data_IF_333595401090
#
_entry.id   IF_333595401090
#
_cell.length_a   1.000
_cell.length_b   1.000
_cell.length_c   1.000
_cell.angle_alpha   90.00
_cell.angle_beta   90.00
_cell.angle_gamma   90.00
#
_symmetry.space_group_name_H-M   'P 1'
#
loop_
_entity.id
_entity.type
_entity.pdbx_description
1 polymer ?
#
# COMPACT_ATOMS: atom_id res chain seq x y z
N UNK A 1 -27.59 -20.46 -0.82
CA UNK A 1 -26.58 -20.68 -1.27
C UNK A 1 -25.88 -21.64 0.32
N UNK A 2 -25.09 -22.85 -0.15
CA UNK A 2 -24.53 -23.65 0.60
C UNK A 2 -22.87 -23.02 1.30
N UNK A 3 -22.38 -23.91 1.96
CA UNK A 3 -21.02 -23.51 2.65
C UNK A 3 -20.17 -23.94 1.32
N UNK A 4 -20.30 -24.20 0.26
CA UNK A 4 -19.51 -24.74 -0.92
C UNK A 4 -19.80 -23.50 -1.60
N UNK A 5 -20.51 -22.84 -1.41
CA UNK A 5 -20.81 -21.39 -1.99
C UNK A 5 -19.64 -20.45 -1.62
N UNK A 6 -19.92 -20.06 -0.70
CA UNK A 6 -19.61 -19.20 0.01
C UNK A 6 -17.55 -19.14 -0.03
N UNK A 7 -17.10 -20.85 0.40
CA UNK A 7 -15.99 -20.76 0.01
C UNK A 7 -15.20 -20.93 -1.58
N UNK A 8 -16.30 -20.67 -2.50
CA UNK A 8 -15.90 -20.50 -4.03
C UNK A 8 -15.18 -18.92 -3.98
N UNK A 9 -16.74 -18.03 -3.46
CA UNK A 9 -17.08 -16.76 -3.37
C UNK A 9 -15.97 -15.92 -2.60
N UNK A 10 -14.91 -16.61 -1.75
CA UNK A 10 -13.99 -16.11 -0.47
C UNK A 10 -12.59 -16.18 -1.84
N UNK A 11 -12.30 -17.20 -2.57
CA UNK A 11 -11.35 -17.72 -3.35
C UNK A 11 -11.42 -16.92 -4.24
N UNK A 12 -12.56 -16.19 -4.90
CA UNK A 12 -12.93 -15.42 -6.07
C UNK A 12 -12.43 -14.09 -5.42
N UNK A 13 -12.80 -13.55 -4.36
CA UNK A 13 -12.09 -12.33 -3.42
C UNK A 13 -11.04 -12.58 -3.96
N UNK A 14 -10.06 -13.80 -2.79
CA UNK A 14 -9.20 -13.28 -2.41
C UNK A 14 -8.07 -13.76 -4.14
N UNK A 15 -8.22 -14.33 -4.73
CA UNK A 15 -8.32 -14.01 -6.22
C UNK A 15 -7.53 -12.37 -6.98
N UNK A 16 -8.92 -12.10 -6.82
CA UNK A 16 -9.32 -10.22 -7.14
C UNK A 16 -7.89 -9.02 -6.35
N UNK A 17 -8.01 -9.66 -5.21
CA UNK A 17 -7.11 -8.97 -3.99
C UNK A 17 -5.32 -9.65 -4.69
N UNK A 18 -5.16 -10.37 -4.71
CA UNK A 18 -3.72 -11.15 -5.38
C UNK A 18 -3.49 -9.93 -7.19
N UNK A 19 -4.84 -10.13 -7.88
CA UNK A 19 -4.74 -9.36 -9.23
C UNK A 19 -4.48 -7.95 -9.17
N UNK A 20 -5.17 -7.28 -8.09
CA UNK A 20 -5.26 -5.89 -7.54
C UNK A 20 -4.26 -5.95 -7.24
N UNK A 21 -3.05 -6.10 -6.43
CA UNK A 21 -1.64 -6.31 -6.34
C UNK A 21 -0.63 -6.47 -6.92
N UNK A 22 -1.01 -7.21 -8.23
CA UNK A 22 -0.15 -7.65 -9.44
C UNK A 22 -0.51 -6.20 -9.94
N UNK A 23 -1.57 -5.65 -10.11
CA UNK A 23 -1.53 -4.29 -11.21
C UNK A 23 -1.01 -3.14 -10.53
N UNK A 24 -1.03 -2.84 -9.07
CA UNK A 24 -0.15 -2.25 -8.07
C UNK A 24 1.39 -2.28 -8.52
N UNK A 25 1.55 -3.41 -8.96
CA UNK A 25 3.38 -3.69 -9.34
C UNK A 25 3.41 -3.43 -10.71
N UNK A 26 2.26 -3.96 -11.30
CA UNK A 26 2.51 -3.24 -12.96
C UNK A 26 2.46 -1.90 -12.65
N UNK A 27 1.88 -1.22 -12.60
CA UNK A 27 2.08 0.31 -12.13
C UNK A 27 3.27 1.09 -11.68
N UNK A 28 3.81 0.37 -10.42
CA UNK A 28 5.07 0.71 -10.07
C UNK A 28 6.05 0.73 -10.86
N UNK A 29 6.22 -0.39 -11.57
CA UNK A 29 7.31 -0.57 -12.78
C UNK A 29 7.48 0.96 -13.37
N UNK A 30 5.79 1.16 -14.33
CA UNK A 30 5.50 2.07 -15.19
C UNK A 30 5.91 3.68 -14.45
N UNK A 31 5.68 3.71 -13.19
CA UNK A 31 6.13 5.23 -12.35
C UNK A 31 7.93 5.03 -12.18
N UNK A 32 8.40 4.16 -12.22
CA UNK A 32 9.57 3.97 -12.21
C UNK A 32 10.50 3.53 -13.33
N UNK A 33 9.89 3.93 -14.56
CA UNK A 33 10.47 2.79 -16.01
C UNK A 33 11.12 1.98 -16.11
N UNK A 34 11.13 0.98 -14.71
CA UNK A 34 11.89 -0.19 -14.95
C UNK A 34 10.97 -1.59 -15.91
N UNK A 35 11.94 -2.52 -15.94
CA UNK A 35 11.15 -4.05 -16.43
C UNK A 35 10.56 -4.36 -15.98
N UNK A 36 9.66 -5.03 -16.31
CA UNK A 36 8.76 -5.45 -14.74
C UNK A 36 9.63 -6.75 -14.30
N UNK A 37 10.47 -7.92 -15.42
CA UNK A 37 10.98 -8.95 -14.67
C UNK A 37 11.76 -8.24 -13.82
N UNK A 38 12.45 -7.01 -13.38
CA UNK A 38 13.01 -6.55 -12.15
C UNK A 38 12.30 -6.19 -10.74
N UNK A 39 10.85 -6.27 -10.58
CA UNK A 39 10.21 -6.46 -9.95
C UNK A 39 9.46 -7.94 -9.35
N UNK A 40 9.58 -9.09 -10.12
CA UNK A 40 9.79 -10.67 -9.82
C UNK A 40 10.80 -10.92 -8.42
N UNK A 41 11.64 -10.46 -8.37
CA UNK A 41 12.58 -10.67 -7.06
C UNK A 41 11.60 -10.44 -5.89
N UNK A 42 11.34 -8.87 -6.04
CA UNK A 42 10.86 -8.49 -5.07
C UNK A 42 9.44 -9.33 -4.73
N UNK A 43 8.65 -9.47 -5.73
CA UNK A 43 7.16 -10.43 -5.59
C UNK A 43 7.21 -11.67 -4.88
N UNK A 44 8.49 -12.34 -5.36
CA UNK A 44 8.79 -13.04 -5.04
C UNK A 44 9.54 -13.82 -3.22
N UNK A 45 9.98 -12.50 -2.64
CA UNK A 45 10.16 -12.58 -1.29
C UNK A 45 10.20 -12.99 0.07
N UNK A 46 8.26 -13.26 -0.14
CA UNK A 46 7.44 -13.27 0.75
C UNK A 46 6.92 -15.15 0.14
N UNK A 47 7.95 -16.02 -0.67
CA UNK A 47 7.53 -17.17 -0.45
C UNK A 47 6.52 -17.48 -1.40
N UNK A 48 5.96 -16.71 -2.35
CA UNK A 48 5.12 -16.96 -4.03
C UNK A 48 6.59 -17.05 -4.26
N UNK A 49 5.71 -18.32 -5.18
CA UNK A 49 6.33 -18.68 -6.20
C UNK A 49 6.59 -17.97 -7.62
N UNK A 50 7.53 -17.58 -8.06
CA UNK A 50 8.21 -17.07 -9.34
C UNK A 50 7.07 -17.42 -10.56
N UNK A 51 6.57 -18.51 -11.07
CA UNK A 51 5.51 -19.19 -12.03
C UNK A 51 4.13 -18.66 -11.36
N UNK A 52 3.84 -18.40 -9.74
CA UNK A 52 2.12 -17.95 -9.62
C UNK A 52 2.21 -16.19 -9.79
N UNK A 53 3.47 -15.66 -9.69
CA UNK A 53 3.92 -14.15 -9.83
C UNK A 53 4.03 -14.13 -11.18
N UNK A 54 4.86 -15.05 -12.14
CA UNK A 54 4.56 -14.37 -13.06
C UNK A 54 3.18 -14.67 -14.22
N UNK A 55 2.19 -15.41 -13.68
CA UNK A 55 0.93 -15.62 -14.24
C UNK A 55 0.14 -14.79 -13.96
N UNK A 56 0.25 -13.54 -12.62
CA UNK A 56 -0.72 -12.96 -12.12
C UNK A 56 0.03 -11.85 -13.48
N UNK A 57 1.12 -11.20 -13.15
CA UNK A 57 1.33 -10.01 -13.88
C UNK A 57 1.19 -10.24 -15.44
N UNK A 58 1.09 -11.17 -15.67
CA UNK A 58 0.63 -11.92 -17.58
C UNK A 58 -0.70 -11.80 -17.68
N UNK A 59 -1.40 -12.12 -16.36
CA UNK A 59 -3.13 -11.82 -16.89
C UNK A 59 -3.19 -10.36 -16.32
N UNK A 60 -2.53 -9.60 -15.54
CA UNK A 60 -3.06 -8.03 -15.81
C UNK A 60 -2.58 -7.44 -17.13
N UNK A 61 -1.93 -8.23 -17.65
CA UNK A 61 -0.94 -7.05 -18.76
C UNK A 61 -1.50 -7.20 -19.94
N UNK A 62 -3.00 -8.99 -19.85
CA UNK A 62 -3.85 -9.36 -20.98
C UNK A 62 -4.95 -8.28 -20.41
N UNK A 63 -5.32 -8.06 -19.55
CA UNK A 63 -6.85 -7.80 -19.20
C UNK A 63 -7.13 -6.44 -18.48
N UNK A 64 -6.20 -5.53 -17.97
CA UNK A 64 -5.74 -4.01 -17.89
C UNK A 64 -6.65 -4.04 -16.11
N UNK A 65 -6.48 -3.00 -15.84
CA UNK A 65 -7.08 -2.34 -14.66
C UNK A 65 -8.82 -1.91 -14.33
N UNK A 66 -9.35 -1.90 -16.22
CA UNK A 66 -10.47 -1.74 -16.06
C UNK A 66 -11.61 -3.24 -16.18
N UNK A 67 -10.74 -4.37 -16.25
CA UNK A 67 -10.97 -5.55 -15.80
C UNK A 67 -11.46 -5.97 -14.69
N UNK A 68 -10.32 -5.34 -13.85
CA UNK A 68 -10.22 -5.95 -12.11
C UNK A 68 -11.40 -5.31 -11.80
N UNK A 69 -12.28 -3.97 -12.15
CA UNK A 69 -13.52 -3.27 -11.27
C UNK A 69 -14.54 -3.93 -12.01
N UNK A 70 -14.23 -4.36 -13.04
CA UNK A 70 -15.51 -4.81 -14.08
C UNK A 70 -15.78 -6.62 -13.02
N UNK A 71 -14.51 -7.46 -12.60
CA UNK A 71 -14.81 -8.53 -12.02
C UNK A 71 -14.88 -8.09 -10.34
N UNK A 72 -14.76 -7.09 -9.83
CA UNK A 72 -15.08 -6.50 -8.02
C UNK A 72 -16.38 -6.10 -8.62
N UNK A 73 -17.12 -5.29 -9.40
CA UNK A 73 -18.71 -5.17 -9.66
C UNK A 73 -18.98 -6.36 -9.47
N UNK A 74 -18.89 -7.31 -10.34
CA UNK A 74 -19.45 -8.80 -10.70
C UNK A 74 -19.33 -9.45 -9.05
N UNK A 75 -18.13 -9.88 -8.49
CA UNK A 75 -17.98 -10.05 -6.68
C UNK A 75 -18.75 -9.85 -6.20
N UNK A 76 -18.91 -8.17 -6.31
CA UNK A 76 -19.89 -7.48 -5.44
C UNK A 76 -21.05 -7.23 -4.74
N UNK A 77 -21.60 -7.43 -6.07
CA UNK A 77 -23.16 -7.97 -6.12
C UNK A 77 -23.67 -8.93 -5.51
N UNK A 78 -22.74 -10.19 -5.98
CA UNK A 78 -22.80 -11.74 -5.37
C UNK A 78 -22.46 -11.73 -3.76
N UNK A 79 -21.78 -11.14 -3.35
CA UNK A 79 -21.06 -10.80 -2.26
C UNK A 79 -22.49 -9.94 -1.06
N UNK A 80 -22.83 -9.32 -1.46
CA UNK A 80 -24.25 -8.56 -1.23
C UNK A 80 -24.97 -9.84 -0.71
N UNK A 81 -25.53 -10.43 -1.66
CA UNK A 81 -26.55 -10.94 -1.84
C UNK A 81 -26.50 -12.57 -0.77
N UNK A 82 -25.46 -12.40 -0.23
CA UNK A 82 -24.72 -13.83 0.73
C UNK A 82 -25.44 -13.90 2.22
N UNK A 83 -24.72 -12.19 2.25
CA UNK A 83 -25.54 -11.57 3.85
C UNK A 83 -24.36 -12.43 4.86
N UNK A 84 -23.43 -12.68 4.18
CA UNK A 84 -22.55 -13.69 5.39
C UNK A 84 -21.80 -12.70 5.78
N UNK A 85 -20.66 -12.86 7.12
CA UNK A 85 -19.95 -11.82 7.87
C UNK A 85 -18.32 -11.94 7.45
N UNK A 86 -18.06 -13.50 6.99
CA UNK A 86 -17.00 -13.45 6.39
C UNK A 86 -16.39 -13.02 5.24
N UNK A 87 -17.88 -13.41 4.06
CA UNK A 87 -17.81 -12.75 2.62
C UNK A 87 -17.44 -11.26 2.68
N UNK A 88 -18.22 -10.59 3.62
CA UNK A 88 -17.87 -8.78 3.99
C UNK A 88 -16.92 -8.53 4.26
N UNK A 89 -16.57 -9.64 5.36
CA UNK A 89 -14.35 -9.14 5.97
C UNK A 89 -14.21 -8.90 4.55
N UNK A 90 -13.68 -10.04 3.71
CA UNK A 90 -13.01 -10.39 2.80
C UNK A 90 -13.53 -9.43 1.94
N UNK A 91 -14.48 -9.19 1.22
CA UNK A 91 -14.86 -8.31 0.52
C UNK A 91 -14.06 -6.65 1.34
N UNK A 92 -14.28 -6.27 1.99
CA UNK A 92 -13.89 -5.26 2.18
C UNK A 92 -12.45 -5.30 2.88
N UNK A 93 -11.68 -5.85 2.74
CA UNK A 93 -10.54 -6.42 2.70
C UNK A 93 -9.78 -5.95 0.82
N UNK A 94 -10.45 -6.73 -0.05
CA UNK A 94 -10.44 -6.48 -1.28
C UNK A 94 -10.60 -4.87 -1.63
N UNK A 95 -11.42 -4.33 -1.22
CA UNK A 95 -12.19 -2.82 -1.59
C UNK A 95 -10.78 -1.69 -1.12
N UNK A 96 -10.18 -2.02 0.45
CA UNK A 96 -9.37 -1.47 0.84
C UNK A 96 -8.00 -1.52 -0.55
N UNK A 97 -7.48 -3.06 -0.59
CA UNK A 97 -6.37 -3.00 -1.48
C UNK A 97 -6.73 -2.30 -2.68
N UNK A 98 -8.29 -2.12 -3.29
CA UNK A 98 -8.54 -1.18 -4.56
C UNK A 98 -8.61 0.42 -4.10
N UNK A 99 -9.11 1.00 -2.89
CA UNK A 99 -8.49 2.06 -2.60
C UNK A 99 -6.78 2.12 -2.15
N UNK A 100 -6.40 1.61 -2.00
CA UNK A 100 -4.53 1.78 -1.64
C UNK A 100 -3.89 1.75 -3.20
N UNK A 101 -4.24 0.99 -4.14
CA UNK A 101 -3.62 0.81 -5.63
C UNK A 101 -4.16 1.86 -6.46
N UNK A 102 -5.09 3.02 -5.96
CA UNK A 102 -5.76 4.29 -6.35
C UNK A 102 -4.81 5.02 -5.79
N UNK A 103 -4.87 5.20 -4.91
CA UNK A 103 -4.19 5.97 -3.72
C UNK A 103 -2.53 6.11 -4.27
N UNK A 104 -1.59 5.35 -3.95
CA UNK A 104 -0.40 5.17 -3.86
C UNK A 104 -0.01 5.03 -5.18
N UNK A 105 -0.05 3.73 -6.09
CA UNK A 105 -0.01 3.27 -7.04
C UNK A 105 -0.23 4.35 -9.03
N UNK A 106 -1.71 4.38 -8.74
CA UNK A 106 -2.40 4.54 -9.88
C UNK A 106 -1.73 6.17 -9.88
N UNK A 107 -1.86 6.84 -8.37
CA UNK A 107 -1.86 8.46 -8.43
C UNK A 107 -0.63 8.78 -8.43
N UNK A 108 0.51 7.57 -8.50
CA UNK A 108 1.95 8.49 -8.70
C UNK A 108 2.39 8.17 -10.21
N UNK A 109 1.68 7.38 -10.79
CA UNK A 109 2.13 7.40 -12.41
C UNK A 109 1.41 8.68 -13.06
N UNK A 110 0.20 8.67 -12.21
CA UNK A 110 -0.54 9.71 -13.06
C UNK A 110 0.49 11.34 -12.74
N UNK A 111 0.91 11.28 -11.46
CA UNK A 111 2.02 12.64 -11.21
C UNK A 111 3.36 12.31 -12.58
N UNK A 112 3.88 11.90 -12.36
CA UNK A 112 4.97 11.56 -13.07
C UNK A 112 4.94 11.73 -14.83
N UNK A 113 3.14 11.42 -15.30
CA UNK A 113 2.74 11.51 -16.66
C UNK A 113 2.48 12.71 -16.74
N UNK A 114 1.97 13.87 -15.77
CA UNK A 114 1.56 15.39 -15.93
C UNK A 114 3.04 16.17 -15.72
N UNK A 115 3.87 15.73 -15.58
CA UNK A 115 5.66 16.39 -15.21
C UNK A 115 6.74 15.83 -16.72
N UNK A 116 5.94 14.90 -17.46
CA UNK A 116 6.95 14.35 -18.48
C UNK A 116 6.09 15.44 -19.50
N UNK A 117 7.48 15.89 -19.46
CA UNK A 117 7.39 17.15 -20.65
C UNK A 117 6.54 17.13 -22.42
N UNK A 118 6.71 15.41 -22.79
CA UNK A 118 6.15 15.34 -23.92
C UNK A 118 5.58 13.36 -23.88
N UNK A 119 4.22 13.71 -23.14
CA UNK A 119 3.23 12.22 -23.55
C UNK A 119 3.58 11.61 -24.93
N UNK A 120 3.91 10.55 -24.96
CA UNK A 120 3.86 9.78 -26.30
C UNK A 120 2.44 9.43 -26.49
N UNK A 121 2.17 8.66 -27.17
CA UNK A 121 0.71 8.05 -27.61
C UNK A 121 0.09 7.37 -26.33
N UNK A 122 1.13 6.21 -26.12
CA UNK A 122 1.00 5.42 -25.05
C UNK A 122 0.62 5.92 -24.10
N UNK A 123 1.67 6.90 -23.48
CA UNK A 123 1.19 7.35 -22.13
C UNK A 123 0.02 8.52 -21.99
N UNK A 124 -0.80 8.54 -22.96
CA UNK A 124 -2.25 9.28 -23.60
C UNK A 124 -3.12 7.86 -23.05
N UNK A 125 -3.05 6.48 -23.62
CA UNK A 125 -3.85 5.30 -23.47
C UNK A 125 -3.34 5.12 -22.32
N UNK A 126 -2.65 5.25 -21.53
CA UNK A 126 -1.99 4.92 -20.03
C UNK A 126 -2.56 5.79 -18.86
N UNK A 127 -3.07 6.98 -19.50
CA UNK A 127 -3.40 8.16 -18.48
C UNK A 127 -5.00 8.01 -18.02
N UNK A 128 -5.40 7.84 -19.39
CA UNK A 128 -7.09 7.49 -19.33
C UNK A 128 -7.29 6.26 -18.12
N UNK A 129 -6.53 5.10 -19.22
CA UNK A 129 -7.01 4.03 -18.30
C UNK A 129 -6.76 3.93 -16.17
N UNK A 130 -5.87 4.51 -16.28
CA UNK A 130 -5.57 4.79 -14.81
C UNK A 130 -6.50 5.94 -14.46
N UNK A 131 -6.98 7.45 -15.30
CA UNK A 131 -7.81 7.82 -14.33
C UNK A 131 -9.35 7.28 -14.43
N UNK A 132 -9.67 6.16 -15.61
CA UNK A 132 -10.81 5.49 -15.19
C UNK A 132 -11.16 4.63 -14.25
N UNK A 133 -9.83 4.43 -13.62
CA UNK A 133 -9.35 3.32 -12.47
C UNK A 133 -9.58 3.77 -11.25
N UNK A 134 -8.85 4.89 -11.28
CA UNK A 134 -9.50 5.64 -9.95
C UNK A 134 -10.66 6.67 -9.84
N UNK A 135 -11.19 6.59 -10.94
CA UNK A 135 -12.62 6.98 -10.59
C UNK A 135 -13.68 6.00 -10.30
N UNK A 136 -13.48 4.82 -11.01
CA UNK A 136 -14.21 3.72 -10.93
C UNK A 136 -14.11 3.55 -8.99
N UNK A 137 -12.65 3.38 -8.68
CA UNK A 137 -12.65 3.41 -6.87
C UNK A 137 -13.28 4.33 -5.98
N UNK A 138 -12.69 5.41 -6.17
CA UNK A 138 -13.92 6.51 -5.86
C UNK A 138 -14.84 6.76 -5.36
N UNK A 139 -16.12 5.16 -6.39
CA UNK A 139 -17.18 5.24 -5.92
C UNK A 139 -17.21 3.83 -5.32
N UNK A 140 -16.62 3.12 -4.88
CA UNK A 140 -16.82 2.18 -3.85
C UNK A 140 -16.55 2.66 -2.24
N UNK A 141 -17.48 2.46 -2.12
CA UNK A 141 -18.18 3.04 -0.77
C UNK A 141 -16.94 2.79 0.43
N UNK A 142 -16.55 3.36 1.10
CA UNK A 142 -15.48 3.23 2.67
C UNK A 142 -16.50 2.13 3.35
N UNK A 143 -16.23 0.70 3.56
CA UNK A 143 -16.92 -0.13 4.06
C UNK A 143 -17.51 0.38 5.67
N UNK A 144 -17.17 1.21 6.73
CA UNK A 144 -17.73 1.53 7.70
C UNK A 144 -19.42 1.92 8.37
N UNK A 145 -20.06 1.48 6.48
CA UNK A 145 -21.27 1.81 6.90
C UNK A 145 -22.19 0.84 6.18
N UNK A 146 -21.68 0.19 5.33
CA UNK A 146 -22.19 -1.10 4.62
C UNK A 146 -22.84 -2.62 5.21
N UNK A 147 -22.14 -2.83 7.16
CA UNK A 147 -22.93 -3.92 7.31
C UNK A 147 -24.06 -3.41 8.20
N UNK A 148 -24.10 -2.37 8.65
CA UNK A 148 -25.31 -1.75 9.41
C UNK A 148 -26.51 -1.85 8.30
N UNK A 149 -25.73 -1.53 7.11
CA UNK A 149 -26.81 -1.49 6.09
C UNK A 149 -27.61 -2.91 4.86
N UNK A 150 -26.61 -3.88 5.22
CA UNK A 150 -26.93 -4.92 4.39
C UNK A 150 -27.22 -6.08 5.76
N UNK A 151 -26.74 -5.26 6.74
CA UNK A 151 -27.57 -6.45 8.37
C UNK A 151 -28.61 -5.57 8.96
N UNK A 152 -28.97 -4.45 8.62
CA UNK A 152 -29.87 -4.02 9.45
C UNK A 152 -30.89 -4.45 9.29
N UNK A 153 -32.21 -5.42 10.12
CA UNK A 153 -33.53 -5.40 9.71
C UNK A 153 -34.21 -4.38 8.80
N UNK A 154 -34.70 -4.58 7.65
CA UNK A 154 -35.38 -3.84 6.92
C UNK A 154 -36.83 -3.75 7.59
N UNK A 155 -36.85 -2.93 8.65
CA UNK A 155 -37.95 -2.08 9.18
C UNK A 155 -39.38 -2.19 8.31
N UNK A 156 -40.65 -2.94 8.58
CA UNK A 156 -41.41 -3.23 7.37
C UNK A 156 -41.83 -2.10 7.24
N UNK A 157 -41.95 -1.53 6.39
CA UNK A 157 -42.31 -0.50 5.61
C UNK A 157 -44.04 -0.16 5.73
N UNK A 158 -44.68 0.62 6.12
CA UNK A 158 -46.19 0.50 6.41
C UNK A 158 -46.60 0.92 4.93
N UNK A 159 -47.40 0.08 4.67
CA UNK A 159 -48.35 0.29 3.31
C UNK A 159 -47.81 0.93 2.16
N UNK A 160 -47.72 0.05 0.70
CA UNK A 160 -48.23 0.65 -0.40
C UNK A 160 -48.57 -0.28 -1.17
N UNK A 161 -49.75 -0.53 -1.31
CA UNK A 161 -50.63 -1.89 -2.10
C UNK A 161 -50.62 -1.30 -3.49
N UNK A 162 -49.78 -2.27 -4.68
CA UNK A 162 -49.56 -1.33 -6.00
C UNK A 162 -50.42 -3.11 -6.65
N UNK A 163 -51.31 -3.02 -7.57
CA UNK A 163 -52.15 -4.67 -7.85
C UNK A 163 -50.85 -5.48 -9.16
N UNK A 164 -50.97 -6.33 -9.16
CA UNK A 164 -50.15 -7.44 -9.73
C UNK A 164 -50.39 -7.34 -11.45
N UNK A 165 -49.37 -7.64 -12.29
CA UNK A 165 -49.68 -7.90 -13.72
C UNK A 165 -49.59 -9.20 -13.74
N UNK A 166 -50.66 -9.18 -14.86
CA UNK A 166 -51.46 -10.35 -15.34
C UNK A 166 -50.54 -11.24 -16.17
N UNK A 167 -50.69 -12.76 -16.12
CA UNK A 167 -49.39 -13.89 -16.57
C UNK A 167 -51.12 -14.37 -17.85
N UNK A 168 -49.97 -14.56 -19.51
CA UNK A 168 -49.87 -15.75 -20.03
C UNK A 168 -49.77 -15.45 -21.34
N UNK A 169 -49.32 -16.17 -22.46
CA UNK A 169 -48.49 -17.22 -22.68
C UNK A 169 -47.92 -17.50 -23.66
N UNK A 170 -46.86 -18.50 -23.25
CA UNK A 170 -45.68 -19.69 -23.87
C UNK A 170 -46.13 -19.39 -25.39
N UNK A 171 -44.98 -19.58 -26.04
CA UNK A 171 -44.66 -20.59 -27.42
C UNK A 171 -43.40 -21.33 -27.46
N UNK A 172 -42.96 -21.95 -28.15
CA UNK A 172 -42.19 -23.34 -28.23
C UNK A 172 -41.25 -23.34 -29.33
N UNK A 173 -39.65 -23.51 -29.05
CA UNK A 173 -38.81 -24.21 -30.12
C UNK A 173 -38.39 -23.89 -31.42
N UNK A 174 -37.32 -25.01 -31.89
CA UNK A 174 -37.02 -26.16 -31.70
C UNK A 174 -35.06 -26.27 -31.10
N UNK A 175 -34.72 -27.17 -30.74
CA UNK A 175 -34.09 -27.97 -30.90
C UNK A 175 -33.29 -28.62 -31.56
N UNK A 176 -31.72 -28.78 -31.69
CA UNK A 176 -30.99 -29.71 -32.41
C UNK A 176 -29.43 -29.73 -32.16
N UNK A 177 -29.08 -30.62 -31.53
CA UNK A 177 -28.13 -32.15 -31.11
C UNK A 177 -26.80 -31.43 -32.07
N UNK A 178 -25.43 -31.99 -31.07
CA UNK A 178 -24.12 -32.17 -30.62
C UNK A 178 -23.21 -32.90 -31.85
N UNK A 179 -21.89 -33.20 -31.61
CA UNK A 179 -21.34 -33.61 -30.34
C UNK A 179 -20.09 -33.22 -30.20
N UNK A 180 -19.47 -33.81 -29.03
CA UNK A 180 -18.70 -33.41 -28.34
C UNK A 180 -17.71 -34.00 -28.53
N UNK A 181 -16.10 -33.34 -29.12
CA UNK A 181 -14.81 -33.77 -29.26
C UNK A 181 -13.77 -34.06 -27.55
N UNK A 182 -13.04 -34.45 -27.56
CA UNK A 182 -11.90 -34.49 -26.32
C UNK A 182 -10.68 -33.38 -26.42
N UNK A 183 -10.18 -32.91 -24.81
CA UNK A 183 -9.06 -32.40 -25.20
C UNK A 183 -7.80 -33.07 -24.85
N UNK A 184 -7.27 -32.81 -26.08
CA UNK A 184 -5.81 -33.67 -26.10
C UNK A 184 -4.88 -33.11 -25.24
N UNK A 185 -4.63 -34.50 -24.26
CA UNK A 185 -3.53 -34.36 -23.33
C UNK A 185 -1.79 -33.66 -24.13
N UNK A 186 -1.88 -32.89 -22.72
CA UNK A 186 -0.22 -32.51 -23.16
C UNK A 186 0.67 -33.32 -21.97
N UNK A 187 1.38 -33.96 -22.10
CA UNK A 187 2.93 -34.54 -21.25
C UNK A 187 3.80 -33.23 -21.09
N UNK A 188 4.09 -32.93 -19.60
CA UNK A 188 5.04 -32.14 -19.08
C UNK A 188 6.00 -32.93 -18.73
N UNK A 189 7.37 -33.00 -18.92
CA UNK A 189 8.55 -33.66 -18.79
C UNK A 189 8.99 -33.53 -17.20
N UNK A 190 9.09 -34.77 -16.64
CA UNK A 190 9.90 -34.75 -15.59
C UNK A 190 11.26 -34.65 -15.68
N UNK A 191 11.29 -33.68 -14.35
CA UNK A 191 12.90 -33.56 -14.12
C UNK A 191 13.35 -33.75 -12.25
N UNK A 192 14.34 -33.97 -12.30
CA UNK A 192 13.98 -34.94 -10.80
C UNK A 192 14.71 -34.21 -9.71
N UNK A 193 14.26 -34.34 -8.09
CA UNK A 193 14.25 -33.61 -6.81
C UNK A 193 15.62 -33.15 -6.58
N UNK A 194 15.84 -31.55 -7.29
CA UNK A 194 16.86 -31.24 -5.75
C UNK A 194 16.78 -30.89 -4.07
N UNK A 195 17.62 -31.48 -3.33
CA UNK A 195 17.29 -31.96 -2.17
C UNK A 195 17.51 -30.69 -1.43
N UNK A 196 16.23 -30.71 -0.45
CA UNK A 196 15.98 -29.11 0.40
C UNK A 196 17.17 -29.60 1.62
N UNK A 197 18.62 -28.82 1.19
CA UNK A 197 19.09 -28.26 2.41
C UNK A 197 18.41 -27.78 3.31
N UNK A 198 18.34 -28.48 4.25
CA UNK A 198 17.75 -27.19 5.98
C UNK A 198 19.17 -26.73 6.58
N UNK A 199 18.65 -25.18 6.15
CA UNK A 199 19.72 -24.57 7.35
C UNK A 199 18.78 -24.48 8.80
N UNK A 200 19.43 -24.83 9.73
CA UNK A 200 19.57 -24.75 11.02
C UNK A 200 19.49 -23.43 11.31
N UNK A 201 18.51 -22.43 12.17
CA UNK A 201 18.66 -21.47 13.30
C UNK A 201 18.96 -21.79 14.00
N UNK A 202 19.88 -21.65 15.18
CA UNK A 202 19.93 -21.86 16.44
C UNK A 202 20.58 -20.51 17.05
N UNK A 203 19.31 -20.33 18.36
CA UNK A 203 20.36 -19.72 19.33
C UNK A 203 19.67 -18.06 18.79
N UNK A 204 19.50 -17.28 19.96
CA UNK A 204 18.96 -16.62 20.70
C UNK A 204 17.86 -16.36 21.62
N UNK A 205 17.79 -16.41 23.23
CA UNK A 205 16.49 -15.34 23.51
C UNK A 205 17.05 -14.41 24.37
N UNK A 206 16.09 -13.53 23.85
CA UNK A 206 16.23 -12.12 24.50
C UNK A 206 14.91 -12.02 25.45
N UNK A 207 14.95 -12.57 26.91
CA UNK A 207 14.23 -12.77 27.63
C UNK A 207 14.28 -10.50 28.18
N UNK A 208 12.96 -9.57 28.09
CA UNK A 208 13.09 -8.20 28.58
C UNK A 208 13.20 -8.64 30.83
N UNK A 209 14.17 -7.82 30.93
CA UNK A 209 14.56 -7.80 32.02
C UNK A 209 13.69 -6.13 32.14
N UNK A 210 12.76 -6.50 33.05
CA UNK A 210 11.78 -4.47 33.65
C UNK A 210 13.62 -3.30 33.80
N UNK A 211 14.06 -3.03 32.71
CA UNK A 211 14.68 -1.24 33.09
C UNK A 211 13.87 -0.48 32.39
N UNK A 212 13.14 0.66 32.91
CA UNK A 212 12.84 2.23 32.60
C UNK A 212 13.30 2.67 31.18
N UNK A 213 12.42 3.43 30.18
CA UNK A 213 12.75 3.80 29.27
C UNK A 213 14.00 4.95 29.90
N UNK A 214 15.20 5.11 28.12
CA UNK A 214 15.91 5.31 28.11
C UNK A 214 16.02 6.94 28.26
N UNK A 215 14.71 7.75 28.03
CA UNK A 215 14.31 9.50 27.95
C UNK A 215 14.97 10.15 29.24
N UNK A 216 14.87 9.66 30.77
CA UNK A 216 15.42 9.80 32.20
C UNK A 216 16.68 10.56 32.16
N UNK A 217 17.43 10.85 31.18
CA UNK A 217 19.12 11.54 31.00
C UNK A 217 19.54 12.14 29.47
N UNK A 218 19.26 12.96 29.91
CA UNK A 218 19.39 14.38 28.90
C UNK A 218 19.30 15.84 29.10
N UNK A 219 19.54 16.35 29.83
CA UNK A 219 20.06 17.85 29.79
C UNK A 219 18.65 18.74 29.79
N UNK A 220 18.38 19.50 30.95
CA UNK A 220 17.45 20.48 30.81
C UNK A 220 15.40 20.00 30.57
N UNK A 221 14.51 20.33 31.98
CA UNK A 221 13.19 20.08 31.15
C UNK A 221 12.87 21.23 30.67
N UNK A 222 12.41 21.02 29.24
CA UNK A 222 10.79 21.57 28.48
C UNK A 222 10.04 21.05 29.84
N UNK A 223 9.39 21.70 30.31
CA UNK A 223 7.87 21.67 30.94
C UNK A 223 6.91 21.16 29.95
N UNK A 224 6.75 20.12 29.42
CA UNK A 224 5.47 19.98 28.63
C UNK A 224 4.98 18.75 29.75
N UNK A 225 4.03 18.72 30.02
CA UNK A 225 2.64 17.89 30.25
C UNK A 225 2.86 16.61 29.23
N UNK A 226 3.15 15.50 30.05
CA UNK A 226 3.77 14.22 29.38
C UNK A 226 3.08 14.28 28.21
N UNK A 227 3.55 14.36 27.05
CA UNK A 227 3.06 14.16 25.73
C UNK A 227 2.63 12.67 25.87
N UNK A 228 1.53 12.04 25.14
CA UNK A 228 1.36 10.38 24.98
C UNK A 228 2.51 10.18 24.14
N UNK A 229 2.73 8.94 23.96
CA UNK A 229 3.83 8.58 23.12
C UNK A 229 3.27 8.96 21.33
N UNK A 230 1.80 8.71 21.60
CA UNK A 230 1.37 9.33 19.95
C UNK A 230 1.60 10.55 19.82
N UNK A 231 1.42 11.41 20.58
CA UNK A 231 1.58 12.61 20.02
C UNK A 231 3.28 13.31 19.83
N UNK A 232 4.00 12.30 20.67
CA UNK A 232 5.43 12.52 20.29
C UNK A 232 5.82 12.18 19.12
N UNK A 233 5.40 10.82 18.88
CA UNK A 233 5.18 9.77 17.49
C UNK A 233 4.98 10.78 16.14
N UNK A 234 3.67 11.77 16.44
CA UNK A 234 2.89 12.61 15.43
C UNK A 234 3.80 13.87 14.60
N UNK A 235 4.58 14.13 16.33
CA UNK A 235 5.34 15.69 15.93
C UNK A 235 6.93 15.62 15.16
N UNK A 236 7.04 13.73 15.32
CA UNK A 236 8.32 13.46 14.50
C UNK A 236 8.15 12.67 13.19
N UNK A 237 6.70 12.05 12.83
CA UNK A 237 6.43 11.53 11.69
C UNK A 237 6.26 12.83 10.76
N UNK A 238 5.22 14.36 11.38
CA UNK A 238 5.45 15.00 10.63
C UNK A 238 6.43 16.03 10.12
N UNK A 239 7.61 16.16 11.11
CA UNK A 239 8.84 17.05 10.55
C UNK A 239 9.27 16.31 9.53
N UNK A 240 9.42 14.61 9.87
CA UNK A 240 10.29 13.93 8.82
C UNK A 240 9.62 13.95 7.68
N UNK A 241 8.36 13.73 7.86
CA UNK A 241 7.32 13.97 6.53
C UNK A 241 7.93 14.97 5.21
N UNK A 242 7.80 16.32 5.87
CA UNK A 242 8.25 17.63 5.55
C UNK A 242 9.98 17.59 5.11
N UNK A 243 10.65 17.06 6.09
CA UNK A 243 12.10 16.54 5.80
C UNK A 243 12.70 15.86 4.24
N UNK A 244 11.44 14.65 4.01
CA UNK A 244 11.13 13.50 2.61
C UNK A 244 10.78 14.85 1.52
N UNK A 245 10.00 15.85 1.78
CA UNK A 245 9.67 16.44 0.96
C UNK A 245 10.74 17.40 0.23
N UNK A 246 11.33 17.50 1.32
CA UNK A 246 12.14 19.15 1.00
C UNK A 246 13.74 18.16 0.30
N UNK A 247 13.86 17.26 0.57
CA UNK A 247 14.79 16.37 0.28
C UNK A 247 14.19 16.22 -1.40
N UNK A 248 13.23 15.62 -1.64
CA UNK A 248 12.80 15.26 -2.93
C UNK A 248 12.12 16.48 -3.81
N UNK A 249 12.11 17.55 -3.63
CA UNK A 249 12.00 18.79 -4.17
C UNK A 249 13.58 19.77 -4.35
N UNK A 250 14.25 19.15 -3.91
CA UNK A 250 15.51 20.14 -3.45
C UNK A 250 15.67 20.89 -3.15
N UNK A 251 14.70 21.95 -2.03
CA UNK A 251 14.51 22.96 -1.49
C UNK A 251 14.78 22.73 -0.11
N UNK A 252 15.32 24.50 0.58
CA UNK A 252 15.65 24.49 1.59
C UNK A 252 14.29 24.01 2.36
N UNK A 253 14.62 23.22 3.90
CA UNK A 253 13.41 23.01 4.77
C UNK A 253 13.05 24.33 5.45
N UNK A 254 11.82 24.75 5.21
CA UNK A 254 11.60 25.94 5.84
C UNK A 254 10.64 25.74 7.17
N UNK A 255 11.20 25.99 8.17
CA UNK A 255 10.76 25.94 9.96
C UNK A 255 9.31 26.71 9.76
N UNK A 256 9.15 28.07 9.00
CA UNK A 256 8.17 28.50 9.44
C UNK A 256 6.92 28.13 8.14
N UNK A 257 7.21 27.61 7.34
CA UNK A 257 6.05 26.88 6.55
C UNK A 257 5.39 25.48 7.48
N UNK A 258 6.38 24.98 8.08
CA UNK A 258 5.63 23.69 9.16
C UNK A 258 4.30 23.95 9.68
N UNK A 259 3.19 22.89 9.59
CA UNK A 259 2.15 23.08 10.02
C UNK A 259 2.16 23.31 11.40
N UNK A 260 3.01 22.42 12.07
CA UNK A 260 3.56 22.42 13.63
C UNK A 260 4.00 23.87 13.99
N UNK A 261 4.21 24.78 13.43
CA UNK A 261 4.77 26.23 13.58
C UNK A 261 3.93 26.93 13.20
N UNK A 262 3.16 26.98 12.36
CA UNK A 262 2.16 27.99 12.11
C UNK A 262 0.91 27.74 13.28
N UNK A 263 0.54 26.77 13.55
CA UNK A 263 -0.64 26.00 14.83
C UNK A 263 0.36 26.54 16.02
N UNK A 264 1.21 27.12 16.13
CA UNK A 264 2.08 27.55 17.55
C UNK A 264 2.21 26.60 18.28
N UNK A 265 2.27 25.28 17.87
CA UNK A 265 2.55 23.95 18.88
C UNK A 265 4.40 23.84 19.38
N UNK A 266 4.92 24.41 18.09
CA UNK A 266 6.42 24.56 18.14
C UNK A 266 6.74 25.50 17.76
N UNK A 267 7.78 26.33 18.04
CA UNK A 267 9.18 27.42 17.69
C UNK A 267 9.82 26.74 16.63
N UNK A 268 10.53 27.70 15.68
CA UNK A 268 11.18 27.41 14.44
C UNK A 268 12.25 26.79 15.29
N UNK A 269 13.21 27.39 16.58
CA UNK A 269 13.83 26.83 17.08
C UNK A 269 14.14 25.29 17.47
N UNK A 270 12.79 25.15 18.77
CA UNK A 270 12.15 23.53 18.68
C UNK A 270 12.36 22.34 17.22
N UNK A 271 11.88 23.36 16.43
CA UNK A 271 11.30 22.38 14.76
C UNK A 271 12.94 22.00 14.34
N UNK A 272 13.88 22.92 14.48
CA UNK A 272 15.43 22.24 14.24
C UNK A 272 16.11 21.89 15.05
N UNK A 273 15.58 21.44 16.70
CA UNK A 273 16.41 20.71 17.03
C UNK A 273 15.75 19.45 16.93
N UNK A 274 14.41 19.73 16.81
CA UNK A 274 14.05 18.33 16.11
C UNK A 274 14.79 17.51 14.83
N UNK A 275 14.75 18.50 14.35
CA UNK A 275 15.14 18.12 12.59
C UNK A 275 16.18 17.33 12.80
N UNK A 276 17.18 18.31 13.36
CA UNK A 276 18.60 17.76 13.85
C UNK A 276 18.58 16.31 14.94
N UNK A 277 17.79 16.21 15.24
CA UNK A 277 17.83 14.91 16.56
C UNK A 277 17.12 13.32 15.22
N UNK A 278 16.58 14.01 14.39
CA UNK A 278 16.28 12.99 13.62
C UNK A 278 17.30 12.67 12.10
N UNK A 279 18.14 13.61 12.07
CA UNK A 279 18.91 13.35 11.24
C UNK A 279 20.22 12.78 11.64
N UNK A 280 20.67 13.25 13.38
CA UNK A 280 21.85 12.16 14.02
C UNK A 280 20.98 10.49 14.68
N UNK A 281 20.21 10.45 14.93
CA UNK A 281 19.46 9.04 15.41
C UNK A 281 19.07 7.98 14.22
N UNK A 282 18.38 8.75 13.13
CA UNK A 282 17.67 7.96 11.87
C UNK A 282 16.35 7.72 11.87
N UNK A 283 15.90 7.92 10.51
CA UNK A 283 14.08 7.51 10.69
C UNK A 283 13.50 6.34 11.05
N UNK A 284 14.43 5.59 10.97
CA UNK A 284 14.14 4.05 11.15
C UNK A 284 13.62 3.82 12.90
N UNK A 285 14.02 4.95 14.08
CA UNK A 285 13.74 4.40 15.28
C UNK A 285 12.47 5.38 15.21
N UNK A 286 11.69 5.54 14.70
CA UNK A 286 10.28 6.32 14.36
C UNK A 286 9.25 5.22 14.48
N UNK A 287 9.79 4.23 13.03
CA UNK A 287 9.13 2.89 13.37
C UNK A 287 9.45 2.13 14.27
N UNK A 288 10.75 1.74 15.16
CA UNK A 288 10.64 1.16 16.43
C UNK A 288 9.78 1.18 17.25
N UNK A 289 9.28 2.67 17.13
CA UNK A 289 8.69 3.19 18.74
C UNK A 289 7.48 2.78 18.15
N UNK A 290 7.23 2.88 16.75
CA UNK A 290 5.18 2.98 16.55
C UNK A 290 5.34 1.73 16.00
N UNK A 291 5.65 0.79 16.33
CA UNK A 291 5.69 -0.82 15.67
C UNK A 291 5.31 -1.75 17.81
N UNK A 292 5.94 -0.84 18.59
CA UNK A 292 5.85 -1.40 19.91
C UNK A 292 4.67 -0.61 20.55
N UNK A 293 3.81 -0.19 20.21
CA UNK A 293 2.56 0.66 20.81
C UNK A 293 1.52 -0.23 20.22
N UNK A 294 0.61 -0.40 21.31
CA UNK A 294 -0.38 -1.62 21.03
C UNK A 294 -1.64 -0.72 20.55
N UNK A 295 -2.04 -1.65 19.81
CA UNK A 295 -3.27 -1.33 18.57
C UNK A 295 -4.81 -0.72 19.14
N UNK A 296 -4.76 -1.35 20.63
CA UNK A 296 -6.34 -1.12 20.76
C UNK A 296 -6.97 0.22 21.15
N UNK A 297 -8.30 0.49 21.37
CA UNK A 297 -9.03 1.42 21.28
C UNK A 297 -8.72 2.68 20.60
N UNK A 298 -8.62 4.22 21.27
CA UNK A 298 -8.72 5.15 20.50
C UNK A 298 -6.87 5.47 20.28
N UNK A 299 -6.36 5.42 21.40
CA UNK A 299 -4.58 4.77 20.60
C UNK A 299 -4.19 4.03 19.73
N UNK A 300 -5.14 2.96 19.78
CA UNK A 300 -4.88 2.21 18.33
C UNK A 300 -5.11 2.85 16.50
N UNK A 301 -6.54 3.63 17.59
CA UNK A 301 -6.85 4.44 15.88
C UNK A 301 -5.57 5.73 15.25
N UNK A 302 -5.12 6.19 16.12
CA UNK A 302 -4.26 7.28 16.32
C UNK A 302 -2.82 6.60 15.93
N UNK A 303 -2.70 5.64 16.19
CA UNK A 303 -1.11 4.78 15.90
C UNK A 303 -1.23 4.17 13.94
N UNK A 304 -2.36 3.74 13.83
CA UNK A 304 -2.92 3.33 12.75
C UNK A 304 -2.51 4.57 11.57
N UNK A 305 -3.24 5.24 12.25
CA UNK A 305 -3.51 6.90 11.41
C UNK A 305 -1.90 7.37 10.94
N UNK A 306 -1.04 7.22 12.01
CA UNK A 306 0.04 7.37 11.67
C UNK A 306 1.16 6.67 10.73
N UNK A 307 0.72 5.24 10.60
CA UNK A 307 1.27 4.31 9.86
C UNK A 307 0.92 4.83 8.26
N UNK A 308 -0.12 5.26 8.17
CA UNK A 308 -0.81 5.68 6.87
C UNK A 308 0.00 6.69 6.67
N UNK A 309 0.10 8.25 7.36
CA UNK A 309 1.15 9.20 7.44
C UNK A 309 2.27 8.94 7.11
N UNK A 310 3.31 8.19 7.48
CA UNK A 310 4.49 7.24 7.57
C UNK A 310 5.01 6.94 6.20
N UNK A 311 3.55 6.04 5.60
CA UNK A 311 3.26 5.82 4.23
C UNK A 311 3.18 6.62 3.30
N UNK A 312 2.07 7.56 3.28
CA UNK A 312 1.90 8.56 2.67
C UNK A 312 3.34 9.43 2.55
N UNK A 313 4.20 9.54 3.12
CA UNK A 313 5.40 10.62 3.00
C UNK A 313 6.44 10.04 2.12
N UNK A 314 6.76 9.00 2.65
CA UNK A 314 7.50 7.85 1.75
C UNK A 314 7.05 7.41 0.36
N UNK A 315 5.78 7.18 -0.03
CA UNK A 315 5.56 7.34 -1.57
C UNK A 315 5.44 8.39 -2.02
N UNK A 316 5.03 9.74 -1.44
CA UNK A 316 5.04 10.85 -2.24
C UNK A 316 6.70 11.34 -2.22
N UNK A 317 7.84 11.20 -1.67
CA UNK A 317 8.88 12.13 -2.08
C UNK A 317 10.09 10.79 -2.52
N UNK A 318 9.98 9.16 -2.01
CA UNK A 318 10.91 8.27 -2.24
C UNK A 318 10.98 8.29 -3.80
N UNK A 319 10.35 8.17 -4.79
CA UNK A 319 10.62 7.86 -5.87
C UNK A 319 10.83 9.61 -6.53
N UNK A 320 10.25 10.78 -6.15
CA UNK A 320 11.30 11.56 -6.78
C UNK A 320 12.87 11.93 -6.18
N UNK A 321 13.14 11.45 -5.13
CA UNK A 321 14.58 11.35 -4.46
C UNK A 321 15.31 10.41 -5.62
N UNK A 322 15.01 9.59 -5.93
CA UNK A 322 15.36 8.32 -6.99
C UNK A 322 15.53 8.63 -8.04
N UNK A 323 15.17 9.66 -8.28
CA UNK A 323 15.45 10.31 -9.94
C UNK A 323 15.88 11.32 -9.49
N UNK A 324 15.92 12.34 -8.75
CA UNK A 324 17.41 13.34 -8.36
C UNK A 324 18.59 12.44 -8.47
N UNK A 325 18.56 11.29 -7.19
CA UNK A 325 19.81 10.95 -7.31
C UNK A 325 20.15 10.33 -8.26
N UNK A 326 19.43 9.01 -8.88
CA UNK A 326 20.15 8.70 -9.89
C UNK A 326 20.15 9.61 -11.62
N UNK A 327 20.25 10.80 -11.37
CA UNK A 327 20.04 11.73 -13.03
C UNK A 327 21.57 12.48 -12.11
N UNK A 328 21.99 12.31 -10.85
CA UNK A 328 23.05 12.83 -10.76
C UNK A 328 23.39 14.10 -9.70
N UNK A 329 21.90 14.28 -9.30
CA UNK A 329 21.68 15.70 -8.23
C UNK A 329 22.29 15.83 -7.41
N UNK A 330 22.34 16.23 -6.48
CA UNK A 330 23.12 16.51 -4.90
C UNK A 330 21.63 17.38 -4.14
N UNK A 331 21.41 16.72 -2.98
CA UNK A 331 20.91 17.38 -2.26
C UNK A 331 21.11 18.59 -1.83
N UNK A 332 20.27 19.31 -1.39
CA UNK A 332 20.24 21.20 -0.86
C UNK A 332 21.08 20.69 0.29
N UNK A 333 22.40 21.55 0.99
CA UNK A 333 22.23 21.85 2.27
C UNK A 333 21.06 21.77 3.26
N UNK A 334 21.65 21.07 4.22
CA UNK A 334 20.50 21.04 5.71
C UNK A 334 20.63 22.75 6.06
N UNK A 335 19.18 23.03 7.30
CA UNK A 335 18.58 24.21 7.40
C UNK A 335 20.32 24.84 7.25
N UNK A 336 21.25 24.47 8.43
CA UNK A 336 21.92 25.29 9.06
C UNK A 336 23.31 25.28 7.87
N UNK A 337 23.33 24.96 6.80
CA UNK A 337 24.18 25.43 6.12
C UNK A 337 25.03 24.24 5.58
N UNK A 338 25.25 22.89 6.78
CA UNK A 338 25.86 21.62 6.20
C UNK A 338 25.91 21.05 4.97
N UNK A 339 26.60 20.31 4.29
CA UNK A 339 25.98 19.84 3.36
C UNK A 339 25.53 18.53 4.05
N UNK A 340 24.81 17.63 3.09
CA UNK A 340 23.72 16.55 3.72
C UNK A 340 24.30 15.53 3.42
N UNK A 341 24.74 14.47 4.55
CA UNK A 341 25.54 13.47 4.17
C UNK A 341 24.35 12.41 3.49
N UNK A 342 24.68 12.34 1.51
CA UNK A 342 23.34 12.09 1.20
C UNK A 342 23.75 10.46 1.27
N UNK A 343 25.42 9.87 1.56
CA UNK A 343 25.05 8.19 2.20
C UNK A 343 24.57 7.88 3.30
N UNK A 344 24.31 8.65 4.11
CA UNK A 344 23.90 7.92 5.30
C UNK A 344 22.65 8.67 5.33
N UNK A 345 21.83 9.81 4.42
CA UNK A 345 20.53 9.81 4.59
C UNK A 345 20.07 8.65 3.35
N UNK A 346 20.88 8.63 2.82
CA UNK A 346 20.57 7.23 1.68
C UNK A 346 20.43 5.70 2.35
N UNK A 347 20.99 5.51 3.57
CA UNK A 347 21.53 4.61 4.19
C UNK A 347 19.89 4.38 5.30
N UNK A 348 19.63 5.55 6.34
CA UNK A 348 18.85 6.13 6.77
C UNK A 348 17.56 5.47 6.21
N UNK A 349 17.19 6.05 4.90
CA UNK A 349 16.15 5.84 4.18
C UNK A 349 15.74 4.17 4.15
N UNK A 350 16.49 3.62 3.63
CA UNK A 350 16.91 2.38 3.46
C UNK A 350 16.51 1.50 4.09
N UNK A 351 16.53 2.06 5.65
CA UNK A 351 16.47 1.10 6.85
C UNK A 351 14.97 1.70 7.53
N UNK A 352 14.70 2.63 6.99
CA UNK A 352 13.47 3.07 7.45
C UNK A 352 12.26 2.23 6.74
N UNK A 353 12.77 2.87 5.47
CA UNK A 353 11.38 1.77 4.28
C UNK A 353 11.58 0.27 4.75
N UNK A 354 12.36 -0.40 4.95
CA UNK A 354 12.49 -1.53 5.18
C UNK A 354 11.63 -2.08 6.26
N UNK A 355 12.06 -1.31 7.81
CA UNK A 355 11.39 -1.33 8.84
C UNK A 355 9.83 -0.72 8.28
N UNK A 356 9.53 0.02 7.83
CA UNK A 356 8.13 0.65 7.52
C UNK A 356 7.26 -0.53 6.81
N UNK A 357 8.42 -1.43 6.12
CA UNK A 357 7.35 -2.41 5.21
C UNK A 357 6.61 -3.26 6.14
N UNK A 358 7.56 -3.52 7.37
CA UNK A 358 6.80 -4.33 8.30
C UNK A 358 6.10 -4.49 9.23
N UNK A 359 5.59 -3.03 9.21
CA UNK A 359 4.22 -2.84 9.70
C UNK A 359 3.08 -2.92 9.26
N UNK A 360 3.14 -3.90 7.57
CA UNK A 360 2.17 -4.55 6.87
C UNK A 360 2.17 -5.56 6.90
N UNK A 361 1.35 -6.94 6.43
CA UNK A 361 1.20 -8.28 6.38
C UNK A 361 1.84 -8.50 4.89
N UNK A 362 2.50 -9.50 5.03
CA UNK A 362 3.41 -10.11 4.01
C UNK A 362 2.38 -10.38 2.77
N UNK A 363 2.99 -9.56 1.57
CA UNK A 363 2.32 -10.14 0.60
C UNK A 363 1.43 -8.89 0.02
N UNK A 364 1.37 -8.24 0.74
CA UNK A 364 0.43 -6.68 0.45
C UNK A 364 1.12 -5.93 -0.12
N UNK A 365 0.83 -5.26 -1.03
CA UNK A 365 1.28 -4.22 -2.27
C UNK A 365 1.49 -3.24 -1.78
N UNK A 366 0.86 -2.56 -0.24
CA UNK A 366 1.69 -1.96 0.52
C UNK A 366 3.32 -2.23 0.91
N UNK A 367 3.52 -3.49 1.80
CA UNK A 367 5.12 -3.82 2.24
C UNK A 367 5.87 -3.63 0.67
N UNK A 368 5.11 -4.50 -0.36
CA UNK A 368 5.93 -4.98 -1.42
C UNK A 368 6.12 -3.49 -2.18
N UNK A 369 5.40 -2.63 -1.81
CA UNK A 369 5.97 -1.45 -2.36
C UNK A 369 7.13 -0.38 -2.03
N UNK A 370 6.97 -0.61 -0.07
CA UNK A 370 8.04 -0.09 0.39
C UNK A 370 9.50 -0.75 0.21
N UNK A 371 9.67 -2.17 0.48
CA UNK A 371 10.52 -3.05 -0.06
C UNK A 371 11.39 -2.66 -1.59
N UNK A 372 10.32 -2.33 -2.24
CA UNK A 372 10.67 -1.59 -3.76
C UNK A 372 11.67 -0.64 -3.91
N UNK A 373 10.84 0.28 -3.11
CA UNK A 373 11.52 1.76 -3.08
C UNK A 373 12.90 1.56 -2.35
N UNK A 374 12.77 0.78 -1.40
CA UNK A 374 14.33 0.68 -0.66
C UNK A 374 15.29 -0.59 -1.72
N UNK A 375 14.93 -1.64 -2.16
CA UNK A 375 15.87 -1.88 -3.17
C UNK A 375 16.50 -0.75 -4.25
N UNK A 376 15.59 0.01 -5.00
CA UNK A 376 15.43 1.25 -5.76
C UNK A 376 16.87 2.04 -5.38
N UNK A 377 16.65 2.34 -3.73
CA UNK A 377 17.60 3.12 -3.07
C UNK A 377 18.81 2.55 -3.05
N UNK A 378 18.85 1.18 -2.46
CA UNK A 378 20.48 0.27 -2.43
C UNK A 378 20.89 0.02 -3.88
N UNK A 379 20.33 0.11 -5.13
CA UNK A 379 20.97 -0.09 -6.40
C UNK A 379 21.03 1.02 -7.01
N UNK A 380 20.83 2.58 -6.59
CA UNK A 380 21.18 3.40 -6.75
C UNK A 380 22.62 4.04 -6.60
N UNK A 381 23.53 3.92 -7.84
CA UNK A 381 25.10 4.05 -7.54
C UNK A 381 25.50 5.16 -8.14
N UNK A 382 25.02 6.13 -7.85
CA UNK A 382 25.56 7.79 -7.39
C UNK A 382 25.93 8.52 -6.31
N UNK A 383 26.32 7.90 -5.57
CA UNK A 383 27.00 8.84 -4.23
C UNK A 383 28.55 8.97 -4.70
#
# INVERSE_FOLDING_TARGET
>A
MGAADTKNLIRRLDRLEQLADAYAHVLLASELERALPGLISVLTRDGRSQADVAGLLKEILQRGGPQLLVDLDDVERTARQVKDLEVFAVLNRVRQTFHYVARYNAAAVLRRLEQSARPGPEAGSLQKEIQAFQRAVARLEPGTHDVEDVFGDEDPVPGTTAPPPVAEPSSSGPTRDGPADDPGIFDSPAFPPAHLGQANHSGMPWSPTEESPPWAASGDPVPRAVASEADWLQDRVEIFNAMLLAWAYNEPLNPDASPLVRRERFTAAQFRALHRELLEQGAARLIGVLAGVEEDGEEGERVRALRGRIFDGAVAAVPRLLGLISGGGHLHPDADGTPADERQIRADLIDYLSQAADLYPAGTALRDRLLYLAEELRAATSL
#
